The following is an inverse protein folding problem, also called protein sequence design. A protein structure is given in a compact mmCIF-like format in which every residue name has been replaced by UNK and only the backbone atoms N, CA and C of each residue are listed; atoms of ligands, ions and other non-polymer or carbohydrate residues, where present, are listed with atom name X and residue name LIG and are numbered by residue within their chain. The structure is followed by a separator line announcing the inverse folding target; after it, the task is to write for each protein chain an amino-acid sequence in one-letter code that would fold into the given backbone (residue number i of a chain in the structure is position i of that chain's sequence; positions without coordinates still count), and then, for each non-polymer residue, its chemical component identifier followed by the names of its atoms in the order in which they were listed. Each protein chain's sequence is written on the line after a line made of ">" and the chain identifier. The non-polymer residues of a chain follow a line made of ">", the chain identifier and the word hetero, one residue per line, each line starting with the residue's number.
data_IF_593801318535
#
_entry.id   IF_593801318535
#
_cell.length_a   1.000
_cell.length_b   1.000
_cell.length_c   1.000
_cell.angle_alpha   90.00
_cell.angle_beta   90.00
_cell.angle_gamma   90.00
#
_symmetry.space_group_name_H-M   'P 1'
#
loop_
_entity.id
_entity.type
_entity.pdbx_description
1 polymer ?
#
# COMPACT_ATOMS: atom_id res chain seq x y z
N UNK A 1 60.30 -19.51 16.16
CA UNK A 1 59.38 -20.44 16.03
C UNK A 1 58.45 -20.41 15.09
N UNK A 2 58.69 -20.90 14.47
CA UNK A 2 57.82 -21.21 12.82
C UNK A 2 56.13 -21.71 13.38
N UNK A 3 55.41 -20.82 13.37
CA UNK A 3 53.80 -21.44 13.51
C UNK A 3 53.34 -23.06 13.04
N UNK A 4 53.95 -23.08 12.03
CA UNK A 4 53.76 -25.01 11.38
C UNK A 4 54.79 -25.90 12.47
N UNK A 5 55.34 -25.32 13.40
CA UNK A 5 56.27 -26.66 14.11
C UNK A 5 55.55 -26.59 15.48
N UNK A 6 54.50 -25.30 15.71
CA UNK A 6 53.88 -25.60 17.02
C UNK A 6 52.86 -26.35 16.60
N UNK A 7 52.36 -26.40 15.84
CA UNK A 7 50.92 -27.76 15.68
C UNK A 7 51.18 -29.11 15.12
N UNK A 8 52.77 -29.11 14.58
CA UNK A 8 53.59 -30.36 14.39
C UNK A 8 53.55 -31.02 15.79
N UNK A 9 54.12 -30.41 16.91
CA UNK A 9 54.62 -30.55 17.82
C UNK A 9 53.33 -30.88 19.09
N UNK A 10 52.06 -30.85 18.89
CA UNK A 10 51.25 -30.49 19.30
C UNK A 10 49.77 -30.82 18.69
N UNK A 11 49.65 -32.31 18.16
CA UNK A 11 48.62 -33.15 17.40
C UNK A 11 47.19 -33.05 18.04
N UNK A 12 47.22 -33.38 19.27
CA UNK A 12 46.15 -32.92 19.78
C UNK A 12 45.29 -31.63 20.18
N UNK A 13 45.89 -30.60 20.09
CA UNK A 13 45.65 -29.02 20.42
C UNK A 13 44.96 -29.10 18.68
N UNK A 14 45.90 -29.63 17.44
CA UNK A 14 45.06 -29.14 16.04
C UNK A 14 43.90 -30.27 16.09
N UNK A 15 43.73 -31.38 16.73
CA UNK A 15 43.16 -31.68 16.00
C UNK A 15 41.60 -31.16 16.92
N UNK A 16 41.82 -30.84 17.86
CA UNK A 16 40.81 -30.63 18.53
C UNK A 16 40.09 -28.80 17.98
N UNK A 17 41.25 -27.83 17.98
CA UNK A 17 41.32 -26.58 16.99
C UNK A 17 40.88 -27.04 15.56
N UNK A 18 40.51 -27.90 15.11
CA UNK A 18 40.18 -28.99 13.67
C UNK A 18 38.39 -29.19 13.86
N UNK A 19 38.55 -29.57 14.81
CA UNK A 19 36.81 -29.95 15.18
C UNK A 19 36.14 -28.96 15.33
N UNK A 20 37.09 -27.55 16.11
CA UNK A 20 36.21 -26.73 16.58
C UNK A 20 35.22 -25.95 15.31
N UNK A 21 36.83 -25.23 14.64
CA UNK A 21 36.54 -24.70 13.24
C UNK A 21 34.95 -25.73 12.59
N UNK A 22 35.04 -26.68 12.31
CA UNK A 22 33.84 -27.72 11.67
C UNK A 22 32.84 -27.13 12.26
N UNK A 23 33.00 -28.00 13.66
CA UNK A 23 31.53 -27.28 14.66
C UNK A 23 31.02 -26.26 14.57
N UNK A 24 31.77 -25.31 14.46
CA UNK A 24 31.51 -23.95 13.80
C UNK A 24 30.55 -23.58 12.66
N UNK A 25 31.36 -23.89 11.50
CA UNK A 25 31.07 -23.77 10.46
C UNK A 25 29.80 -24.68 9.99
N UNK A 26 29.30 -25.75 11.03
CA UNK A 26 28.37 -26.70 10.58
C UNK A 26 27.43 -25.97 11.23
N UNK A 27 27.29 -25.37 12.29
CA UNK A 27 26.42 -24.37 12.87
C UNK A 27 26.03 -23.48 12.39
N UNK A 28 27.20 -22.53 11.83
CA UNK A 28 26.92 -21.66 10.75
C UNK A 28 26.04 -21.91 9.39
N UNK A 29 26.32 -22.65 8.94
CA UNK A 29 25.68 -23.68 7.84
C UNK A 29 24.25 -23.95 7.32
N UNK A 30 23.81 -24.06 9.06
CA UNK A 30 22.07 -24.28 9.31
C UNK A 30 22.04 -22.98 9.42
N UNK A 31 22.34 -21.81 9.94
CA UNK A 31 22.00 -20.65 9.73
C UNK A 31 21.53 -19.37 8.78
N UNK A 32 22.38 -20.02 7.01
CA UNK A 32 22.28 -19.29 6.15
C UNK A 32 20.83 -19.51 5.41
N UNK A 33 20.93 -17.87 5.37
CA UNK A 33 19.29 -18.49 4.96
C UNK A 33 19.29 -18.35 3.68
N UNK A 34 18.49 -19.04 2.89
CA UNK A 34 18.33 -19.80 1.55
C UNK A 34 17.81 -18.09 0.62
N UNK A 35 18.06 -17.60 -0.27
CA UNK A 35 17.42 -16.93 -0.92
C UNK A 35 17.19 -17.52 -2.45
N UNK A 36 16.40 -17.68 -3.23
CA UNK A 36 16.14 -17.59 -4.57
C UNK A 36 16.87 -17.12 -5.44
N UNK A 37 17.04 -15.89 -5.26
CA UNK A 37 17.96 -14.70 -6.67
C UNK A 37 18.36 -14.17 -5.18
N UNK A 38 20.13 -13.72 -5.84
CA UNK A 38 20.60 -12.39 -5.10
C UNK A 38 19.87 -11.76 -4.92
N UNK A 39 20.71 -10.94 -3.83
CA UNK A 39 19.68 -9.80 -2.88
C UNK A 39 20.52 -8.43 -4.11
N UNK A 40 20.06 -8.37 -5.59
CA UNK A 40 19.97 -7.22 -6.35
C UNK A 40 18.59 -6.24 -6.05
N UNK A 41 18.70 -5.98 -4.62
CA UNK A 41 17.56 -4.82 -4.09
C UNK A 41 17.79 -3.74 -5.35
N UNK A 42 16.82 -3.64 -6.29
CA UNK A 42 16.76 -2.01 -7.07
C UNK A 42 15.84 -1.59 -5.62
N UNK A 43 16.23 -0.20 -5.35
CA UNK A 43 15.71 0.49 -4.71
C UNK A 43 14.30 1.27 -5.19
N UNK A 44 13.09 0.75 -5.22
CA UNK A 44 12.05 1.39 -6.39
C UNK A 44 10.64 1.97 -5.21
N UNK A 45 10.72 2.98 -5.40
CA UNK A 45 9.42 3.44 -4.56
C UNK A 45 8.86 3.80 -5.56
N UNK A 46 6.94 3.71 -5.58
CA UNK A 46 5.68 4.25 -6.63
C UNK A 46 5.21 5.12 -5.56
N UNK A 47 5.00 5.77 -6.05
CA UNK A 47 3.62 7.27 -5.35
C UNK A 47 1.99 6.99 -6.64
N UNK A 48 1.01 6.13 -6.06
CA UNK A 48 -0.46 6.61 -6.83
C UNK A 48 -1.02 7.08 -6.10
N UNK A 49 -1.68 7.74 -6.91
CA UNK A 49 -2.93 8.63 -6.81
C UNK A 49 -3.83 9.01 -7.76
N UNK A 50 -5.02 8.87 -6.81
CA UNK A 50 -6.50 8.77 -7.50
C UNK A 50 -6.90 10.29 -7.24
N UNK A 51 -7.80 10.25 -8.82
CA UNK A 51 -8.29 11.45 -9.01
C UNK A 51 -9.83 10.89 -9.64
N UNK A 52 -10.83 10.25 -9.11
CA UNK A 52 -12.17 10.10 -9.99
C UNK A 52 -12.35 11.01 -10.61
N UNK A 53 -12.90 10.25 -12.04
CA UNK A 53 -13.54 11.22 -12.70
C UNK A 53 -12.80 12.09 -13.29
N UNK A 54 -11.72 11.98 -13.66
CA UNK A 54 -10.83 13.07 -14.40
C UNK A 54 -9.77 12.24 -15.49
N UNK A 55 -10.43 12.91 -16.91
CA UNK A 55 -9.39 11.99 -17.34
C UNK A 55 -7.98 11.86 -17.59
N UNK A 56 -7.63 11.50 -18.46
CA UNK A 56 -5.85 11.09 -18.10
C UNK A 56 -5.14 12.65 -18.50
N UNK A 57 -5.47 13.42 -18.96
CA UNK A 57 -4.68 14.64 -19.39
C UNK A 57 -5.14 15.55 -18.45
N UNK A 58 -5.93 15.59 -17.72
CA UNK A 58 -6.25 16.55 -16.31
C UNK A 58 -5.39 15.89 -15.33
N UNK A 59 -4.97 14.53 -14.85
CA UNK A 59 -4.62 13.79 -14.21
C UNK A 59 -2.94 14.12 -14.45
N UNK A 60 -2.28 13.91 -15.91
CA UNK A 60 -1.33 14.25 -16.15
C UNK A 60 -0.97 15.52 -15.68
N UNK A 61 -1.28 16.91 -15.61
CA UNK A 61 -1.06 18.04 -16.14
C UNK A 61 -1.88 18.56 -14.28
N UNK A 62 -2.61 18.08 -13.85
CA UNK A 62 -2.67 18.52 -11.89
C UNK A 62 -2.35 17.74 -11.03
N UNK A 63 -1.87 16.62 -11.21
CA UNK A 63 -1.12 15.61 -9.95
C UNK A 63 0.01 15.09 -11.05
N UNK A 64 0.45 14.69 -12.17
CA UNK A 64 1.53 13.85 -12.69
C UNK A 64 2.88 14.77 -12.73
N UNK A 65 2.56 16.04 -13.08
CA UNK A 65 3.67 16.93 -13.35
C UNK A 65 3.60 17.59 -12.30
N UNK A 66 3.23 17.91 -11.24
CA UNK A 66 3.32 18.43 -9.81
C UNK A 66 3.93 17.80 -9.15
N UNK A 67 3.65 16.52 -9.26
CA UNK A 67 4.24 15.41 -8.41
C UNK A 67 5.88 14.99 -8.38
N UNK A 68 5.86 15.42 -10.26
CA UNK A 68 7.38 15.12 -10.64
C UNK A 68 8.10 16.36 -10.65
N UNK A 69 7.81 17.49 -10.88
CA UNK A 69 9.06 18.17 -11.00
C UNK A 69 9.23 18.39 -9.35
N UNK A 70 8.40 18.37 -8.27
CA UNK A 70 9.23 18.30 -7.01
C UNK A 70 9.61 16.93 -6.90
N UNK A 71 9.55 16.14 -6.91
CA UNK A 71 10.57 14.90 -6.39
C UNK A 71 11.77 14.51 -8.01
N UNK A 72 11.92 15.34 -8.58
CA UNK A 72 12.95 15.08 -9.82
C UNK A 72 14.53 16.37 -8.84
N UNK A 73 14.18 17.05 -7.79
CA UNK A 73 14.92 17.06 -6.87
C UNK A 73 16.14 16.93 -6.22
N UNK A 74 14.84 15.27 -5.56
CA UNK A 74 15.89 14.45 -5.02
C UNK A 74 17.08 13.99 -5.57
N UNK A 75 18.02 13.58 -4.00
CA UNK A 75 19.62 12.97 -4.41
C UNK A 75 18.91 11.70 -5.13
N UNK A 76 20.16 11.03 -5.93
CA UNK A 76 20.00 9.86 -5.80
C UNK A 76 19.41 9.17 -7.18
N UNK A 77 18.46 9.53 -7.47
CA UNK A 77 17.63 9.28 -8.36
C UNK A 77 18.21 8.73 -9.53
N UNK A 78 17.93 7.81 -10.02
CA UNK A 78 18.22 6.91 -11.80
C UNK A 78 17.12 7.22 -12.82
N UNK A 79 16.09 7.15 -12.31
CA UNK A 79 14.98 7.16 -13.86
C UNK A 79 13.88 7.79 -13.05
N UNK A 80 12.59 8.36 -13.29
CA UNK A 80 11.28 8.74 -12.86
C UNK A 80 10.18 8.18 -14.24
N UNK A 81 9.70 7.35 -14.08
CA UNK A 81 8.97 6.71 -15.10
C UNK A 81 7.03 7.03 -14.28
N UNK A 82 6.55 7.32 -15.72
CA UNK A 82 4.97 8.05 -14.76
C UNK A 82 4.07 7.64 -15.86
N UNK A 83 2.92 6.71 -15.33
CA UNK A 83 1.38 6.79 -16.39
C UNK A 83 0.52 7.15 -15.73
N UNK A 84 0.12 7.98 -16.69
CA UNK A 84 -1.65 8.66 -16.41
C UNK A 84 -2.44 7.63 -16.75
N UNK A 85 -3.45 7.50 -16.34
CA UNK A 85 -4.71 7.14 -16.59
C UNK A 85 -5.80 7.81 -16.73
N UNK A 86 -7.25 7.73 -16.77
CA UNK A 86 -8.29 8.11 -16.47
C UNK A 86 -8.60 7.97 -15.22
N UNK A 87 -8.80 9.22 -14.34
CA UNK A 87 -8.71 8.91 -12.94
C UNK A 87 -7.82 8.09 -11.56
N UNK A 88 -6.42 7.83 -12.79
CA UNK A 88 -5.11 7.47 -11.74
C UNK A 88 -3.76 8.05 -12.10
N UNK A 89 -2.72 8.19 -11.18
CA UNK A 89 -1.54 8.74 -11.43
C UNK A 89 -0.67 7.43 -10.88
N UNK A 90 0.26 6.94 -11.76
CA UNK A 90 1.02 5.94 -11.12
C UNK A 90 2.76 6.23 -11.58
N UNK A 91 3.12 7.16 -10.73
CA UNK A 91 4.87 6.92 -10.75
C UNK A 91 5.80 6.23 -9.91
N UNK A 92 6.70 5.77 -11.10
CA UNK A 92 7.33 4.91 -10.42
C UNK A 92 9.28 5.51 -10.61
N UNK A 93 9.61 5.55 -9.37
CA UNK A 93 11.05 6.17 -8.71
C UNK A 93 12.15 4.83 -8.61
N UNK A 94 13.14 4.84 -9.87
CA UNK A 94 14.18 4.05 -9.72
C UNK A 94 15.39 4.97 -8.87
N UNK A 95 15.54 4.86 -7.79
CA UNK A 95 17.13 5.17 -7.15
C UNK A 95 18.41 4.23 -7.78
N UNK A 96 19.56 4.66 -7.75
CA UNK A 96 20.66 4.23 -7.40
C UNK A 96 20.97 3.41 -6.70
N UNK A 97 21.89 2.29 -7.08
CA UNK A 97 22.24 0.98 -5.60
C UNK A 97 22.66 1.28 -4.33
N UNK A 98 23.03 2.15 -4.06
CA UNK A 98 24.04 2.82 -3.30
C UNK A 98 22.94 3.76 -2.23
N UNK A 99 21.67 3.82 -2.45
CA UNK A 99 20.42 4.80 -1.91
C UNK A 99 19.74 4.02 -1.28
N UNK A 100 19.55 3.87 0.31
CA UNK A 100 18.80 3.16 1.11
C UNK A 100 17.49 3.27 0.67
N UNK A 101 16.64 2.07 0.62
CA UNK A 101 15.34 1.70 0.12
C UNK A 101 14.33 2.72 1.08
N UNK A 102 14.92 2.80 2.82
CA UNK A 102 13.88 3.60 3.58
C UNK A 102 14.31 5.51 3.15
N UNK A 103 15.73 5.21 3.58
CA UNK A 103 15.66 6.75 3.10
C UNK A 103 15.27 7.27 1.77
N UNK A 104 15.30 7.04 0.73
CA UNK A 104 14.31 7.21 -0.58
C UNK A 104 13.02 7.14 -0.37
N UNK A 105 12.41 6.25 0.39
CA UNK A 105 11.12 6.55 0.35
C UNK A 105 10.51 7.60 1.61
N UNK A 106 11.47 7.96 2.66
CA UNK A 106 11.40 9.38 3.52
C UNK A 106 11.62 10.11 2.87
N UNK A 107 12.64 10.24 1.72
CA UNK A 107 12.79 11.63 0.72
C UNK A 107 11.66 12.10 -0.05
N UNK A 108 11.20 10.70 -0.72
CA UNK A 108 9.97 11.21 -1.42
C UNK A 108 8.64 11.42 -0.86
N UNK A 109 8.40 11.24 0.23
CA UNK A 109 7.21 11.53 1.04
C UNK A 109 7.55 12.74 1.41
N UNK A 110 8.55 13.28 2.01
CA UNK A 110 8.99 14.60 2.42
C UNK A 110 8.41 15.75 1.21
N UNK A 111 9.24 15.16 -0.04
CA UNK A 111 8.73 16.09 -1.09
C UNK A 111 7.30 16.33 -1.32
N UNK A 112 6.63 15.17 -1.60
CA UNK A 112 4.98 14.75 -2.18
C UNK A 112 4.54 15.70 -0.84
N UNK A 113 4.41 15.51 0.15
CA UNK A 113 3.94 16.01 1.65
C UNK A 113 3.94 18.03 1.68
N UNK A 114 5.19 18.48 0.80
CA UNK A 114 5.00 19.63 0.18
C UNK A 114 3.89 20.34 -0.77
N UNK A 115 3.92 19.37 -1.71
CA UNK A 115 3.06 19.91 -3.15
C UNK A 115 1.26 19.67 -2.72
N UNK A 116 1.04 18.44 -1.31
CA UNK A 116 -0.42 17.93 -1.35
C UNK A 116 -1.60 18.89 -1.45
N UNK A 117 -1.29 20.21 -0.53
CA UNK A 117 -2.00 21.19 -0.79
C UNK A 117 -2.04 21.76 -2.19
N UNK A 118 -1.05 21.51 -2.74
CA UNK A 118 -1.44 22.06 -4.46
C UNK A 118 -2.31 21.18 -5.83
N UNK A 119 -2.73 19.90 -4.90
CA UNK A 119 -3.13 19.08 -5.68
C UNK A 119 -4.51 19.15 -5.64
N UNK A 120 -5.50 18.84 -6.49
CA UNK A 120 -7.03 18.91 -6.55
C UNK A 120 -7.85 18.43 -5.16
N UNK A 121 -8.57 19.15 -4.69
CA UNK A 121 -9.24 18.76 -3.63
C UNK A 121 -10.02 17.35 -3.50
N UNK A 122 -10.16 17.03 -4.48
CA UNK A 122 -11.28 16.10 -5.02
C UNK A 122 -10.52 14.46 -5.21
N UNK A 123 -8.78 14.81 -5.69
CA UNK A 123 -7.97 13.63 -5.47
C UNK A 123 -8.17 13.19 -4.11
N UNK A 124 -7.65 11.37 -3.89
CA UNK A 124 -7.07 11.29 -2.54
C UNK A 124 -5.93 11.07 -2.72
N UNK A 125 -5.68 11.42 -1.57
CA UNK A 125 -3.76 11.74 -0.45
C UNK A 125 -2.97 10.65 -1.57
N UNK A 126 -1.60 11.24 -1.86
CA UNK A 126 -0.78 10.32 -2.55
C UNK A 126 -0.40 8.86 -1.72
N UNK A 127 -0.32 7.91 -2.29
CA UNK A 127 -0.09 6.50 -1.67
C UNK A 127 1.40 6.35 -2.03
N UNK A 128 2.48 6.18 -0.97
CA UNK A 128 3.69 5.31 -1.40
C UNK A 128 4.10 4.66 -0.64
N UNK A 129 4.19 3.63 -1.91
CA UNK A 129 4.48 2.62 -1.63
C UNK A 129 6.42 2.45 -1.75
N UNK A 130 6.87 1.32 -0.86
CA UNK A 130 8.15 0.47 -1.52
C UNK A 130 7.99 -0.43 -2.21
N UNK A 131 8.20 -0.88 -3.50
CA UNK A 131 8.03 -1.94 -4.27
C UNK A 131 9.53 -3.14 -3.91
N UNK A 132 9.45 -4.19 -3.12
CA UNK A 132 10.43 -4.64 -2.73
C UNK A 132 10.27 -5.66 -4.40
N UNK A 133 11.23 -6.57 -4.64
CA UNK A 133 11.30 -7.40 -5.63
C UNK A 133 11.25 -8.59 -5.51
N UNK A 134 10.84 -8.79 -4.00
CA UNK A 134 10.70 -10.36 -3.35
C UNK A 134 9.21 -10.39 -3.32
N UNK A 135 8.37 -9.19 -3.32
CA UNK A 135 6.88 -9.15 -3.11
C UNK A 135 5.93 -9.80 -3.77
N UNK A 136 6.12 -10.55 -4.33
CA UNK A 136 6.01 -11.63 -5.56
C UNK A 136 4.85 -12.30 -4.45
N UNK A 137 3.82 -12.67 -4.73
CA UNK A 137 2.59 -13.50 -4.36
C UNK A 137 3.15 -15.30 -3.77
N UNK A 138 3.24 -15.47 -2.60
CA UNK A 138 4.17 -16.69 -2.66
C UNK A 138 2.78 -17.61 -2.65
N UNK A 139 1.16 -17.61 -2.51
CA UNK A 139 0.40 -17.99 -2.42
C UNK A 139 -1.08 -17.90 -2.99
N UNK A 140 -1.76 -18.50 -3.85
CA UNK A 140 -2.23 -17.43 -4.81
C UNK A 140 -4.19 -18.90 -4.13
N UNK A 141 -4.78 -18.45 -3.29
CA UNK A 141 -6.19 -19.03 -2.42
C UNK A 141 -7.33 -18.73 -3.29
N UNK A 142 -8.16 -19.86 -3.82
CA UNK A 142 -9.41 -19.34 -4.52
C UNK A 142 -10.38 -19.76 -3.64
N UNK A 143 -11.65 -18.19 -3.61
CA UNK A 143 -12.59 -18.55 -2.64
C UNK A 143 -13.60 -18.93 -3.56
N UNK A 144 -14.72 -19.90 -3.70
CA UNK A 144 -15.50 -20.16 -4.58
C UNK A 144 -16.62 -20.74 -3.42
N UNK A 145 -17.98 -20.50 -4.11
CA UNK A 145 -19.02 -20.42 -3.66
C UNK A 145 -20.28 -21.18 -4.32
N UNK A 146 -21.64 -22.00 -4.22
CA UNK A 146 -22.02 -21.96 -5.36
C UNK A 146 -23.49 -21.71 -4.37
N UNK A 147 -23.45 -21.33 -3.14
CA UNK A 147 -24.78 -20.42 -2.30
C UNK A 147 -24.66 -19.03 -2.38
N UNK A 148 -23.56 -18.95 -1.72
CA UNK A 148 -23.02 -17.28 -1.37
C UNK A 148 -22.87 -16.49 -2.51
N UNK A 149 -23.37 -15.13 -3.05
CA UNK A 149 -23.04 -14.42 -4.27
C UNK A 149 -21.55 -13.76 -4.01
N UNK A 150 -21.19 -13.41 -5.11
CA UNK A 150 -19.82 -13.07 -5.11
C UNK A 150 -19.79 -11.46 -4.24
N UNK A 151 -20.67 -10.61 -4.14
CA UNK A 151 -20.67 -9.62 -2.86
C UNK A 151 -20.24 -9.93 -1.95
N UNK A 152 -21.62 -11.14 -1.36
CA UNK A 152 -21.37 -11.59 0.22
C UNK A 152 -20.17 -12.39 0.63
N UNK A 153 -19.19 -12.95 -0.48
CA UNK A 153 -18.27 -13.51 -0.52
C UNK A 153 -17.12 -12.58 -0.14
N UNK A 154 -16.89 -11.32 -1.08
CA UNK A 154 -16.15 -10.78 -1.24
C UNK A 154 -16.18 -9.74 0.52
N UNK A 155 -17.11 -9.94 0.75
CA UNK A 155 -17.32 -9.04 2.13
C UNK A 155 -16.71 -9.97 3.26
N UNK A 156 -17.27 -11.08 3.05
CA UNK A 156 -16.92 -12.30 4.18
C UNK A 156 -14.93 -12.28 4.00
N UNK A 157 -14.91 -12.46 2.76
CA UNK A 157 -12.97 -12.93 3.18
C UNK A 157 -12.14 -11.16 3.23
N UNK A 158 -13.24 -10.30 3.10
CA UNK A 158 -12.74 -9.06 3.80
C UNK A 158 -12.34 -8.68 5.25
N UNK A 159 -13.84 -9.58 5.71
CA UNK A 159 -13.97 -8.98 7.48
C UNK A 159 -13.40 -10.31 7.98
N UNK A 160 -13.34 -11.30 7.23
CA UNK A 160 -13.03 -12.69 8.35
C UNK A 160 -11.29 -13.20 8.02
N UNK A 161 -11.06 -13.80 6.25
CA UNK A 161 -9.67 -14.00 5.99
C UNK A 161 -8.87 -13.28 5.94
N UNK A 162 -8.68 -12.02 5.68
CA UNK A 162 -7.53 -11.06 5.69
C UNK A 162 -7.25 -11.06 6.75
N UNK A 163 -8.41 -10.57 7.68
CA UNK A 163 -7.74 -10.64 9.25
C UNK A 163 -6.70 -11.16 9.75
N UNK A 164 -7.38 -12.49 9.32
CA UNK A 164 -6.85 -13.86 9.97
C UNK A 164 -5.88 -14.37 9.46
N UNK A 165 -5.35 -13.45 8.21
CA UNK A 165 -4.20 -14.39 6.90
C UNK A 165 -3.17 -12.92 7.67
N UNK A 166 -3.13 -12.28 7.74
CA UNK A 166 -2.60 -11.12 8.34
C UNK A 166 -1.79 -11.13 9.51
N UNK A 167 -2.29 -11.56 10.56
CA UNK A 167 -1.79 -12.20 11.42
C UNK A 167 -0.29 -13.21 11.98
N UNK A 168 -0.78 -14.02 11.07
CA UNK A 168 0.45 -15.05 10.63
C UNK A 168 1.80 -14.42 10.75
N UNK A 169 2.70 -15.05 11.26
CA UNK A 169 4.08 -14.32 11.58
C UNK A 169 4.68 -15.30 10.07
N UNK A 170 4.95 -13.95 9.19
CA UNK A 170 5.53 -14.03 8.34
C UNK A 170 5.22 -13.75 6.87
N UNK A 171 3.67 -13.56 7.27
CA UNK A 171 2.79 -12.50 6.01
C UNK A 171 2.74 -11.29 5.89
N UNK A 172 3.55 -10.92 5.24
CA UNK A 172 3.54 -9.48 5.05
C UNK A 172 1.93 -8.71 4.84
N UNK A 173 1.72 -9.06 3.30
CA UNK A 173 0.43 -8.73 3.00
C UNK A 173 -0.56 -9.36 2.20
N UNK A 174 -1.86 -9.71 2.65
CA UNK A 174 -2.88 -10.30 2.38
C UNK A 174 -3.71 -9.01 1.16
N UNK A 175 -4.20 -10.05 -0.07
CA UNK A 175 -4.58 -8.88 -1.28
C UNK A 175 -6.11 -10.30 -1.42
N UNK A 176 -7.04 -9.18 -1.93
CA UNK A 176 -7.66 -10.09 -2.36
C UNK A 176 -7.84 -9.32 -4.08
N UNK A 177 -8.19 -9.99 -4.70
CA UNK A 177 -8.41 -9.81 -6.43
C UNK A 177 -9.68 -10.64 -6.94
N UNK A 178 -10.48 -10.25 -7.99
CA UNK A 178 -11.71 -10.62 -8.31
C UNK A 178 -12.89 -10.25 -7.59
N UNK A 179 -12.85 -9.31 -6.23
CA UNK A 179 -13.88 -8.92 -5.59
C UNK A 179 -14.65 -7.82 -5.83
N UNK A 180 -16.43 -7.90 -5.73
CA UNK A 180 -16.95 -7.11 -5.99
C UNK A 180 -17.07 -5.93 -4.66
N UNK A 181 -17.25 -5.01 -4.65
CA UNK A 181 -17.85 -4.12 -3.78
C UNK A 181 -19.44 -3.63 -4.15
N UNK A 182 -20.69 -3.20 -3.42
CA UNK A 182 -21.30 -2.36 -3.27
C UNK A 182 -21.23 -1.50 -3.58
N UNK A 183 -21.73 -0.98 -4.62
CA UNK A 183 -22.02 0.99 -5.20
C UNK A 183 -22.86 1.36 -5.44
N UNK A 184 -23.50 2.74 -4.82
CA UNK A 184 -24.53 2.88 -5.47
C UNK A 184 -24.52 3.82 -6.71
N UNK A 185 -25.15 3.35 -7.73
CA UNK A 185 -24.93 4.41 -8.76
C UNK A 185 -26.53 5.52 -8.89
N UNK A 186 -26.15 6.78 -9.33
CA UNK A 186 -27.38 7.27 -9.48
C UNK A 186 -27.16 7.74 -11.49
N UNK A 187 -28.14 7.37 -11.96
CA UNK A 187 -28.64 8.18 -12.69
C UNK A 187 -29.26 8.87 -13.06
N UNK A 188 -28.36 9.87 -14.28
CA UNK A 188 -29.16 11.77 -13.87
C UNK A 188 -29.76 11.33 -15.18
N UNK A 189 -30.95 11.89 -15.55
CA UNK A 189 -31.19 12.35 -16.78
C UNK A 189 -31.06 13.75 -17.29
N UNK A 190 -30.50 14.19 -18.04
CA UNK A 190 -30.19 15.67 -18.91
C UNK A 190 -31.32 15.97 -19.11
N UNK A 191 -32.44 15.58 -19.72
CA UNK A 191 -33.68 16.53 -20.10
C UNK A 191 -34.31 16.78 -18.59
N UNK A 192 -34.60 16.02 -17.61
CA UNK A 192 -35.35 16.69 -16.29
C UNK A 192 -34.17 17.51 -15.49
N UNK A 193 -33.03 17.38 -16.11
CA UNK A 193 -31.91 18.82 -15.15
C UNK A 193 -31.95 19.83 -15.64
N UNK A 194 -32.34 20.02 -17.25
CA UNK A 194 -32.62 21.28 -17.74
C UNK A 194 -33.75 21.57 -17.38
N UNK A 195 -34.92 21.03 -17.82
CA UNK A 195 -36.16 20.93 -16.74
C UNK A 195 -36.27 21.64 -15.77
N UNK A 196 -35.64 21.10 -14.92
CA UNK A 196 -35.48 22.09 -13.18
C UNK A 196 -34.43 23.00 -12.99
N UNK A 197 -33.73 23.44 -14.21
CA UNK A 197 -32.69 24.34 -13.88
C UNK A 197 -31.56 23.86 -12.81
N UNK A 198 -31.43 22.15 -13.01
CA UNK A 198 -30.83 21.83 -11.55
C UNK A 198 -29.30 21.11 -12.45
N UNK A 199 -28.03 21.46 -11.75
CA UNK A 199 -26.55 20.92 -12.29
C UNK A 199 -26.65 19.79 -11.79
N UNK A 200 -25.69 18.93 -11.93
CA UNK A 200 -24.85 17.79 -12.02
C UNK A 200 -24.02 17.99 -10.50
N UNK A 201 -23.92 18.95 -10.57
CA UNK A 201 -23.14 19.45 -9.33
C UNK A 201 -23.69 19.99 -7.82
N UNK A 202 -24.75 20.37 -8.23
CA UNK A 202 -26.04 20.58 -6.93
C UNK A 202 -26.41 19.25 -6.52
N UNK A 203 -26.87 18.04 -7.65
CA UNK A 203 -26.94 17.19 -7.09
C UNK A 203 -26.12 16.21 -6.19
N UNK A 204 -24.75 15.98 -6.78
CA UNK A 204 -23.74 15.82 -6.01
C UNK A 204 -23.53 16.11 -4.44
N UNK A 205 -23.39 17.68 -4.43
CA UNK A 205 -23.51 18.13 -3.24
C UNK A 205 -24.49 18.23 -1.98
N UNK A 206 -25.40 17.87 -2.69
CA UNK A 206 -26.87 17.28 -1.54
C UNK A 206 -26.82 16.07 -1.23
N UNK A 207 -26.36 14.84 -2.18
CA UNK A 207 -26.05 13.81 -1.61
C UNK A 207 -24.63 13.53 -0.67
N UNK A 208 -23.75 14.29 -0.97
CA UNK A 208 -22.68 14.56 -0.04
C UNK A 208 -23.18 15.01 1.06
N UNK A 209 -23.85 16.35 0.99
CA UNK A 209 -24.11 16.88 2.43
C UNK A 209 -25.28 16.32 3.21
N UNK A 210 -26.62 15.09 2.47
CA UNK A 210 -27.61 14.64 3.13
C UNK A 210 -26.33 13.13 3.85
N UNK A 211 -25.77 12.51 2.95
CA UNK A 211 -25.18 11.41 3.68
C UNK A 211 -24.44 11.30 4.29
N UNK A 212 -24.93 11.81 5.65
CA UNK A 212 -23.97 12.03 6.80
C UNK A 212 -24.18 11.64 7.93
N UNK A 213 -23.62 10.71 8.77
CA UNK A 213 -23.69 10.18 10.05
C UNK A 213 -23.05 11.53 10.81
N UNK A 214 -23.95 12.17 11.97
CA UNK A 214 -23.74 13.01 13.09
C UNK A 214 -24.03 12.37 14.22
N UNK A 215 -23.00 12.43 15.46
CA UNK A 215 -23.17 12.22 16.35
C UNK A 215 -23.92 13.16 17.11
N UNK A 216 -25.14 13.13 17.96
CA UNK A 216 -26.14 13.90 17.66
C UNK A 216 -26.27 14.04 19.26
N UNK A 217 -25.03 14.12 20.28
CA UNK A 217 -24.58 14.21 21.43
C UNK A 217 -25.10 12.85 22.21
N UNK A 218 -24.90 13.36 23.72
CA UNK A 218 -24.94 12.08 24.81
C UNK A 218 -26.47 12.96 25.34
N UNK A 219 -27.65 11.81 25.86
CA UNK A 219 -28.25 11.88 27.17
C UNK A 219 -28.15 11.56 28.21
N UNK A 220 -28.20 12.18 29.19
CA UNK A 220 -27.11 11.64 30.66
C UNK A 220 -28.30 11.65 31.54
N UNK A 221 -28.31 10.28 32.25
CA UNK A 221 -29.34 9.88 33.28
C UNK A 221 -28.40 9.76 34.16
N UNK A 222 -29.32 9.84 35.52
CA UNK A 222 -28.40 9.80 36.93
C UNK A 222 -27.71 8.07 36.82
N UNK A 223 -28.31 7.14 36.03
CA UNK A 223 -28.00 5.46 35.87
C UNK A 223 -27.24 5.28 34.35
N UNK A 224 -27.49 6.13 33.34
CA UNK A 224 -26.65 5.27 32.09
C UNK A 224 -26.82 6.48 31.21
N UNK A 225 -25.97 6.92 30.26
CA UNK A 225 -25.65 7.58 29.42
C UNK A 225 -26.15 6.70 27.98
N UNK A 226 -27.02 7.29 26.95
CA UNK A 226 -27.22 7.23 26.39
C UNK A 226 -25.92 8.17 25.01
N UNK A 227 -25.84 7.77 23.77
CA UNK A 227 -24.97 8.36 23.34
C UNK A 227 -26.04 7.99 22.22
N UNK A 228 -26.79 9.71 21.23
CA UNK A 228 -27.28 9.40 19.93
C UNK A 228 -26.96 9.68 19.00
N UNK A 229 -27.14 8.95 18.00
CA UNK A 229 -26.90 8.79 16.54
C UNK A 229 -27.79 8.80 15.73
N UNK A 230 -27.18 10.15 15.04
CA UNK A 230 -28.34 10.49 13.82
C UNK A 230 -27.53 9.94 12.26
N UNK A 231 -28.46 8.83 12.28
CA UNK A 231 -28.24 8.04 10.81
C UNK A 231 -29.49 8.52 9.43
N UNK A 232 -28.46 9.34 8.95
CA UNK A 232 -29.02 9.36 7.89
C UNK A 232 -28.28 9.29 6.21
N UNK A 233 -27.88 7.79 6.41
CA UNK A 233 -27.10 6.96 5.25
C UNK A 233 -28.58 6.17 4.35
N UNK A 234 -28.15 6.20 3.14
CA UNK A 234 -28.78 5.51 2.23
C UNK A 234 -28.29 4.46 2.76
N UNK A 235 -29.51 3.43 2.80
CA UNK A 235 -29.69 1.90 3.02
C UNK A 235 -29.93 1.40 1.64
N UNK A 236 -28.89 0.32 1.31
CA UNK A 236 -29.12 -0.23 0.20
C UNK A 236 -29.81 -2.09 1.02
#
# INVERSE_FOLDING_TARGET
>A
MNFSEFFIRKPVFCIVLSTFILLIGFLSLLDLPLRQYPDTEKSIVTIDTVYPGAASTIVETKITEIIENQISGIEGIKSISSVSRDGRSKITIEFIYEKNINEAANDVRDAVSRVVENLPKDSDPPEISKIDSDSNAIMWLNLTSNEINQLDLTDYAERYLVDRLSVISGVAKVRISGGKKKSVRVWIDPFLLSQYNVTVREIESVIKSENIEFPAGRIESETRDFTVKLENSYKT
#
